data_IF_780571175120
#
_entry.id   IF_780571175120
#
_cell.length_a   1.000
_cell.length_b   1.000
_cell.length_c   1.000
_cell.angle_alpha   90.00
_cell.angle_beta   90.00
_cell.angle_gamma   90.00
#
_symmetry.space_group_name_H-M   'P 1'
#
loop_
_entity.id
_entity.type
_entity.pdbx_description
1 polymer ?
#
# COMPACT_ATOMS: atom_id res chain seq x y z
N UNK A 1 14.05 18.21 7.16
CA UNK A 1 13.83 18.30 8.41
C UNK A 1 13.75 19.87 8.99
N UNK A 2 12.44 20.69 8.78
CA UNK A 2 12.13 21.72 8.91
C UNK A 2 12.16 22.52 9.89
N UNK A 3 12.88 23.55 10.24
CA UNK A 3 13.63 24.66 11.44
C UNK A 3 13.17 24.63 12.99
N UNK A 4 11.75 24.12 12.67
CA UNK A 4 10.67 24.29 13.81
C UNK A 4 10.25 23.44 14.15
N UNK A 5 10.59 21.75 13.76
CA UNK A 5 10.16 20.82 14.26
C UNK A 5 11.06 20.32 14.93
N UNK A 6 11.08 19.07 15.62
CA UNK A 6 11.59 18.31 16.62
C UNK A 6 11.89 16.75 16.20
N UNK A 7 13.15 16.48 16.56
CA UNK A 7 13.65 14.86 16.43
C UNK A 7 13.13 14.00 18.24
N UNK A 8 12.71 12.89 18.14
CA UNK A 8 13.00 12.28 19.56
C UNK A 8 14.61 12.10 19.71
N UNK A 9 14.82 12.60 21.42
CA UNK A 9 15.87 12.11 21.74
C UNK A 9 16.56 10.92 21.28
N UNK A 10 16.08 10.14 20.66
CA UNK A 10 17.03 8.66 20.41
C UNK A 10 17.13 8.43 18.88
N UNK A 11 16.19 9.33 17.93
CA UNK A 11 16.20 9.19 17.05
C UNK A 11 17.26 8.93 15.94
N UNK A 12 18.51 9.33 15.82
CA UNK A 12 19.92 9.28 15.64
C UNK A 12 20.17 7.68 16.19
N UNK A 13 20.21 7.64 17.08
CA UNK A 13 20.43 5.99 17.19
C UNK A 13 20.03 4.86 17.06
N UNK A 14 18.47 5.10 16.91
CA UNK A 14 17.59 4.26 15.70
C UNK A 14 18.17 4.06 14.36
N UNK A 15 18.14 5.54 13.35
CA UNK A 15 18.95 5.21 12.79
C UNK A 15 20.06 4.66 12.37
N UNK A 16 21.00 5.12 13.24
CA UNK A 16 22.20 4.30 13.10
C UNK A 16 22.04 2.93 13.58
N UNK A 17 21.45 2.35 14.45
CA UNK A 17 20.82 0.68 14.85
C UNK A 17 20.34 0.23 13.40
N UNK A 18 19.72 0.66 12.61
CA UNK A 18 18.48 0.61 11.13
C UNK A 18 19.71 0.76 10.20
N UNK A 19 21.19 1.01 10.34
CA UNK A 19 22.29 1.13 9.09
C UNK A 19 22.81 -0.13 9.42
N UNK A 20 23.07 -0.31 10.96
CA UNK A 20 23.56 -1.62 11.42
C UNK A 20 22.93 -2.70 10.88
N UNK A 21 21.81 -2.63 10.65
CA UNK A 21 20.96 -4.30 10.65
C UNK A 21 20.76 -4.23 8.77
N UNK A 22 20.71 -3.27 8.07
CA UNK A 22 20.84 -3.05 6.94
C UNK A 22 21.26 -2.26 6.59
N UNK A 23 22.81 -2.76 5.94
CA UNK A 23 23.98 -1.93 5.31
C UNK A 23 23.37 -0.94 4.37
N UNK A 24 22.92 -2.01 3.00
CA UNK A 24 22.80 -1.21 1.77
C UNK A 24 21.42 -0.37 2.16
N UNK A 25 20.17 -0.08 3.02
CA UNK A 25 19.60 1.00 3.07
C UNK A 25 20.61 2.30 2.87
N UNK A 26 19.64 3.09 1.91
CA UNK A 26 19.74 4.44 1.00
C UNK A 26 18.81 5.32 1.21
N UNK A 27 17.82 4.89 1.84
CA UNK A 27 16.84 5.93 2.29
C UNK A 27 16.20 5.15 3.27
N UNK A 28 15.88 5.92 4.74
CA UNK A 28 15.42 5.45 5.81
C UNK A 28 14.54 6.50 6.27
N UNK A 29 13.25 6.26 6.54
CA UNK A 29 12.34 6.92 7.20
C UNK A 29 11.87 6.25 8.38
N UNK A 30 10.63 7.12 9.46
CA UNK A 30 10.04 6.62 10.70
C UNK A 30 8.58 7.25 10.68
N UNK A 31 7.60 6.80 11.70
CA UNK A 31 6.60 7.28 11.51
C UNK A 31 6.95 9.02 12.49
N UNK A 32 5.55 9.76 12.45
CA UNK A 32 5.68 10.73 12.91
C UNK A 32 4.48 11.24 13.68
N UNK A 33 4.55 12.24 14.23
CA UNK A 33 3.56 12.83 15.24
C UNK A 33 3.31 14.34 15.09
N UNK A 34 2.26 14.95 15.49
CA UNK A 34 2.04 16.27 15.94
C UNK A 34 2.12 17.10 16.84
N UNK A 35 3.29 18.08 17.23
CA UNK A 35 3.43 18.22 18.59
C UNK A 35 3.13 19.76 18.71
N UNK A 36 2.29 20.19 20.02
CA UNK A 36 2.03 21.84 20.23
C UNK A 36 3.17 22.59 20.22
N UNK A 37 2.86 23.69 20.28
CA UNK A 37 3.74 25.01 20.24
C UNK A 37 4.77 24.93 21.06
N UNK A 38 4.44 24.46 22.33
CA UNK A 38 4.76 24.23 24.05
C UNK A 38 5.58 23.10 24.06
N UNK A 39 5.34 21.94 23.21
CA UNK A 39 5.96 20.99 23.13
C UNK A 39 5.52 19.82 24.38
N UNK A 40 4.25 19.93 24.60
CA UNK A 40 3.96 19.86 25.56
C UNK A 40 2.86 18.26 25.58
N UNK A 41 2.26 18.70 24.24
CA UNK A 41 0.76 17.77 23.78
C UNK A 41 0.97 17.16 22.41
N UNK A 42 0.87 15.83 22.41
CA UNK A 42 1.35 14.78 21.27
C UNK A 42 -0.13 14.91 20.60
N UNK A 43 0.00 14.79 19.25
CA UNK A 43 -1.42 14.19 18.58
C UNK A 43 -0.91 13.90 17.28
N UNK A 44 -2.42 13.24 16.64
CA UNK A 44 -2.61 12.92 15.10
C UNK A 44 -0.90 11.97 14.90
N UNK A 45 -0.70 11.02 15.65
CA UNK A 45 0.59 9.94 15.37
C UNK A 45 0.12 9.34 13.58
N UNK A 46 1.50 9.33 13.25
CA UNK A 46 1.28 9.06 11.15
C UNK A 46 1.98 7.38 11.95
N UNK A 47 1.33 6.27 11.96
CA UNK A 47 2.19 5.17 11.42
C UNK A 47 1.92 4.97 10.45
N UNK A 48 3.14 4.71 9.68
CA UNK A 48 3.19 4.99 8.18
C UNK A 48 3.37 2.77 8.11
N UNK A 49 3.27 2.42 6.53
CA UNK A 49 3.64 0.85 6.37
C UNK A 49 5.24 0.72 5.83
N UNK A 50 5.98 -0.33 5.82
CA UNK A 50 7.14 -0.56 5.37
C UNK A 50 7.02 0.19 4.08
N UNK A 51 8.08 0.24 3.18
CA UNK A 51 7.81 1.50 1.46
C UNK A 51 6.79 0.37 0.81
N UNK A 52 6.12 1.04 0.19
CA UNK A 52 5.30 1.10 -0.37
C UNK A 52 4.64 2.18 -1.75
N UNK A 53 5.58 1.54 -2.89
CA UNK A 53 5.86 2.19 -3.39
C UNK A 53 3.85 3.03 -4.32
N UNK A 54 2.79 2.35 -4.79
CA UNK A 54 1.74 2.67 -5.13
C UNK A 54 0.87 3.45 -3.58
N UNK A 55 1.16 3.60 -2.62
CA UNK A 55 0.95 4.45 -1.64
C UNK A 55 1.47 5.75 -1.70
N UNK A 56 3.17 5.66 -1.88
CA UNK A 56 3.67 7.04 -2.21
C UNK A 56 3.15 7.50 -3.55
N UNK A 57 3.13 7.04 -4.47
CA UNK A 57 2.88 7.56 -5.72
C UNK A 57 1.31 8.10 -5.33
N UNK A 58 0.22 7.81 -4.81
CA UNK A 58 -0.66 8.43 -4.11
C UNK A 58 -1.00 9.60 -3.49
N UNK A 59 -0.04 9.18 -2.62
CA UNK A 59 -0.14 10.55 -1.48
C UNK A 59 1.63 10.27 -0.99
N UNK A 60 2.14 11.52 -0.72
CA UNK A 60 3.78 11.47 -0.01
C UNK A 60 3.44 10.87 1.34
N UNK A 61 2.78 10.20 1.85
CA UNK A 61 3.13 9.12 3.54
C UNK A 61 4.44 9.38 4.35
N UNK A 62 5.74 9.16 2.89
CA UNK A 62 7.03 9.40 3.80
C UNK A 62 7.46 10.67 4.63
N UNK A 63 7.04 11.72 3.58
CA UNK A 63 7.33 12.64 4.51
C UNK A 63 8.24 13.23 5.36
N UNK A 64 8.33 13.07 6.55
CA UNK A 64 8.97 13.25 8.11
C UNK A 64 8.95 11.84 8.46
N UNK A 65 10.40 11.71 9.08
CA UNK A 65 11.58 12.07 9.26
C UNK A 65 12.57 11.43 7.78
N UNK A 66 12.99 11.54 7.01
CA UNK A 66 13.72 10.86 5.79
C UNK A 66 15.16 11.28 5.98
N UNK A 67 15.70 9.99 6.00
CA UNK A 67 17.31 9.92 6.21
C UNK A 67 17.85 9.04 4.76
N UNK A 68 18.41 10.10 4.19
CA UNK A 68 19.30 9.49 3.08
C UNK A 68 20.91 9.34 3.14
N UNK A 69 21.58 8.37 2.05
CA UNK A 69 22.69 7.82 2.12
C UNK A 69 23.59 9.18 1.59
N UNK A 70 24.70 9.41 1.50
CA UNK A 70 25.47 10.39 1.43
C UNK A 70 25.85 10.25 0.15
N UNK A 71 26.08 9.05 -0.74
CA UNK A 71 26.11 8.39 -2.11
C UNK A 71 24.63 8.50 -2.88
N UNK A 72 23.70 8.72 -2.22
CA UNK A 72 22.33 8.70 -2.71
C UNK A 72 22.15 10.02 -3.26
N UNK A 73 22.68 10.90 -2.44
CA UNK A 73 22.23 12.11 -2.18
C UNK A 73 23.33 12.79 -3.47
N UNK A 74 24.19 12.78 -3.67
CA UNK A 74 25.15 12.98 -4.89
C UNK A 74 24.87 12.42 -5.96
N UNK A 75 24.33 11.53 -6.41
CA UNK A 75 23.48 11.41 -7.35
C UNK A 75 22.19 11.55 -7.71
N UNK A 76 21.69 11.64 -6.58
CA UNK A 76 19.98 12.22 -7.28
C UNK A 76 19.74 14.00 -7.19
N UNK A 77 21.42 14.72 -6.63
CA UNK A 77 21.06 16.50 -6.13
C UNK A 77 19.64 16.51 -5.17
N UNK A 78 20.32 17.68 -4.48
CA UNK A 78 19.06 18.33 -3.72
C UNK A 78 17.59 18.88 -4.09
N UNK A 79 16.75 19.61 -3.29
CA UNK A 79 16.12 19.95 -3.66
C UNK A 79 15.74 20.74 -5.00
N UNK A 80 14.81 20.84 -6.02
CA UNK A 80 14.31 21.81 -6.94
C UNK A 80 13.50 22.65 -6.65
N UNK A 81 13.92 23.72 -6.74
CA UNK A 81 12.74 25.06 -6.57
C UNK A 81 11.62 25.17 -7.63
N UNK A 82 11.99 24.83 -8.70
CA UNK A 82 10.62 24.68 -9.63
C UNK A 82 9.29 23.34 -8.73
N UNK A 83 9.49 23.15 -7.54
CA UNK A 83 8.88 22.36 -6.96
C UNK A 83 8.71 22.43 -5.72
N UNK A 84 8.93 24.06 -5.14
CA UNK A 84 8.53 24.26 -3.90
C UNK A 84 7.09 24.38 -3.75
N UNK A 85 7.13 24.02 -2.19
CA UNK A 85 5.65 23.74 -1.72
C UNK A 85 5.34 21.62 -1.56
N UNK A 86 6.50 21.61 -2.44
CA UNK A 86 6.46 20.07 -2.28
C UNK A 86 7.97 19.18 -2.88
N UNK A 87 8.47 20.00 -2.63
CA UNK A 87 10.18 19.69 -2.86
C UNK A 87 10.62 18.69 -1.68
N UNK A 88 10.14 18.13 -1.28
CA UNK A 88 10.44 16.85 -0.18
C UNK A 88 9.17 15.67 -1.34
N UNK A 89 8.39 15.83 -1.76
CA UNK A 89 8.12 14.82 -2.39
C UNK A 89 8.84 14.52 -3.48
N UNK A 90 8.84 15.31 -4.76
CA UNK A 90 10.01 15.19 -5.52
C UNK A 90 11.38 14.88 -5.00
N UNK A 91 11.96 14.92 -4.32
CA UNK A 91 12.86 14.70 -3.50
C UNK A 91 13.03 12.89 -3.00
N UNK A 92 11.77 12.78 -2.93
CA UNK A 92 11.39 11.32 -2.09
C UNK A 92 11.67 10.69 -3.09
N UNK A 93 10.82 11.01 -4.03
CA UNK A 93 10.27 9.81 -5.57
C UNK A 93 11.88 9.74 -6.35
N UNK A 94 12.82 10.90 -6.66
CA UNK A 94 13.62 10.58 -7.29
C UNK A 94 15.16 9.80 -6.26
N UNK A 95 14.71 9.89 -4.58
CA UNK A 95 15.59 8.97 -3.95
C UNK A 95 15.09 7.51 -4.25
N UNK A 96 13.72 7.29 -4.45
CA UNK A 96 13.16 5.83 -4.09
C UNK A 96 13.70 5.12 -5.68
N UNK A 97 13.69 6.12 -6.73
CA UNK A 97 13.98 5.31 -7.91
C UNK A 97 14.95 5.03 -8.04
N UNK A 98 16.21 5.53 -6.53
CA UNK A 98 17.63 5.12 -7.45
C UNK A 98 18.12 4.29 -6.15
N UNK A 99 17.43 4.52 -5.23
CA UNK A 99 17.91 3.75 -3.61
C UNK A 99 17.99 1.89 -3.90
N UNK A 100 18.85 1.74 -3.59
CA UNK A 100 19.58 0.18 -3.75
C UNK A 100 18.21 -0.61 -2.37
N UNK A 101 18.12 0.12 -1.08
CA UNK A 101 16.72 -0.93 -0.02
C UNK A 101 16.68 0.87 0.54
N UNK A 102 15.10 0.87 0.59
CA UNK A 102 14.54 1.62 1.55
C UNK A 102 13.94 0.94 2.31
N UNK A 103 13.90 1.95 4.15
CA UNK A 103 13.84 1.13 5.29
C UNK A 103 13.11 1.63 6.20
N UNK A 104 11.95 1.26 6.54
CA UNK A 104 11.18 2.20 7.86
C UNK A 104 11.65 1.75 9.10
N UNK A 105 11.66 2.62 10.23
CA UNK A 105 11.62 2.47 11.52
C UNK A 105 10.37 2.28 12.28
N UNK A 106 9.11 1.78 12.52
CA UNK A 106 8.34 2.13 13.25
C UNK A 106 8.04 2.39 14.26
N UNK A 107 8.75 3.59 14.52
CA UNK A 107 8.86 4.71 15.20
C UNK A 107 8.86 6.16 15.49
N UNK A 108 8.30 6.48 16.42
CA UNK A 108 7.55 8.28 16.16
C UNK A 108 9.01 8.68 16.94
N UNK A 109 10.29 9.20 15.70
CA UNK A 109 10.97 9.47 15.33
C UNK A 109 10.98 11.27 15.31
N UNK A 110 9.69 12.18 15.15
CA UNK A 110 10.02 13.34 14.42
C UNK A 110 8.63 13.71 14.87
N UNK A 111 9.01 15.09 14.88
CA UNK A 111 7.47 15.62 16.30
C UNK A 111 7.02 16.66 15.29
N UNK A 112 6.00 17.09 14.22
CA UNK A 112 5.65 18.31 13.94
C UNK A 112 5.35 19.29 14.55
N UNK A 113 5.66 20.61 14.78
CA UNK A 113 5.23 20.96 15.84
C UNK A 113 3.93 22.31 14.93
N UNK A 114 3.30 22.40 15.70
CA UNK A 114 1.74 23.29 15.12
C UNK A 114 1.91 24.60 15.72
N UNK A 115 2.12 25.24 14.90
CA UNK A 115 1.59 26.66 14.75
C UNK A 115 0.81 27.09 13.90
N UNK A 116 0.18 28.64 14.45
CA UNK A 116 -0.85 29.76 14.02
C UNK A 116 -0.52 29.95 12.43
N UNK A 117 0.93 29.94 12.28
CA UNK A 117 1.31 30.06 10.67
C UNK A 117 2.40 29.07 9.49
N UNK A 118 1.35 28.00 10.26
CA UNK A 118 1.79 26.83 9.56
C UNK A 118 0.54 27.18 7.70
N UNK A 119 1.21 26.58 7.43
CA UNK A 119 0.97 26.73 5.55
C UNK A 119 -0.38 25.44 6.07
N UNK A 120 -0.63 25.07 6.68
CA UNK A 120 -1.96 24.08 6.77
C UNK A 120 -3.56 24.56 6.76
N UNK A 121 -3.57 26.06 7.06
CA UNK A 121 -4.14 27.11 7.14
C UNK A 121 -4.75 27.96 6.16
N UNK A 122 -4.20 28.15 5.04
CA UNK A 122 -4.37 29.39 3.89
C UNK A 122 -4.50 27.95 2.40
N UNK A 123 -6.00 28.61 1.93
CA UNK A 123 -6.33 28.12 0.95
C UNK A 123 -5.68 28.00 -0.67
N UNK A 124 -5.06 29.33 -0.73
CA UNK A 124 -4.03 29.45 -1.64
C UNK A 124 -2.72 28.89 -2.27
N UNK A 125 -2.23 28.69 -0.45
CA UNK A 125 -0.83 27.84 -0.13
C UNK A 125 -1.23 26.38 -0.94
N UNK A 126 -2.24 25.60 -0.48
CA UNK A 126 -2.85 24.26 -0.61
C UNK A 126 -2.92 24.02 -2.26
N UNK A 127 -3.12 25.42 -3.79
CA UNK A 127 -3.58 24.74 -4.81
C UNK A 127 -2.33 24.65 -5.23
N UNK A 128 -1.32 26.01 -5.04
CA UNK A 128 0.14 25.20 -5.71
C UNK A 128 1.50 24.49 -5.03
N UNK A 129 1.16 24.22 -3.77
CA UNK A 129 1.25 22.87 -3.28
C UNK A 129 1.00 21.69 -3.71
N UNK A 130 -0.11 21.67 -4.43
CA UNK A 130 -1.06 20.06 -4.97
C UNK A 130 -0.56 20.42 -6.24
N UNK A 131 -0.39 21.17 -7.40
CA UNK A 131 0.20 21.43 -8.79
C UNK A 131 1.54 21.45 -8.53
N UNK A 132 2.46 21.49 -7.78
CA UNK A 132 3.50 21.03 -7.69
C UNK A 132 3.93 19.53 -7.37
N UNK A 133 3.02 18.82 -6.20
CA UNK A 133 3.16 17.19 -6.52
C UNK A 133 2.92 16.73 -7.72
N UNK A 134 2.00 17.11 -8.38
CA UNK A 134 1.51 16.52 -9.67
C UNK A 134 2.33 16.54 -10.14
N UNK A 135 3.39 17.87 -10.38
CA UNK A 135 4.36 17.78 -11.88
C UNK A 135 5.39 16.88 -11.45
N UNK A 136 5.80 16.58 -9.65
CA UNK A 136 6.35 15.22 -9.47
C UNK A 136 6.59 14.26 -9.75
N UNK A 137 5.24 13.88 -9.51
CA UNK A 137 4.49 12.46 -10.04
C UNK A 137 4.33 13.01 -11.62
N UNK A 138 4.61 13.34 -12.80
CA UNK A 138 4.18 13.35 -13.87
C UNK A 138 5.61 13.08 -14.45
N UNK A 139 7.04 13.88 -13.61
CA UNK A 139 8.22 13.51 -13.87
C UNK A 139 9.22 12.40 -13.47
N UNK A 140 8.15 11.95 -12.39
CA UNK A 140 8.69 10.72 -11.75
C UNK A 140 8.61 9.37 -12.72
N UNK A 141 6.96 9.66 -12.98
CA UNK A 141 6.64 8.57 -14.52
C UNK A 141 7.12 8.81 -15.82
N UNK A 142 7.53 10.02 -15.91
CA UNK A 142 8.80 10.39 -17.13
C UNK A 142 10.22 9.59 -17.22
N UNK A 143 10.86 10.15 -15.71
CA UNK A 143 11.76 9.26 -15.89
C UNK A 143 12.40 7.84 -15.92
N UNK A 144 10.71 7.02 -15.49
CA UNK A 144 10.57 5.76 -15.19
C UNK A 144 10.49 5.04 -16.54
N UNK A 145 10.08 6.24 -17.63
CA UNK A 145 9.02 5.29 -19.20
C UNK A 145 7.92 4.55 -18.88
N UNK A 146 7.41 5.46 -17.36
CA UNK A 146 5.80 4.66 -17.86
C UNK A 146 5.06 5.12 -18.31
N UNK A 147 4.20 5.36 -19.12
CA UNK A 147 2.87 6.18 -19.37
C UNK A 147 1.94 6.15 -18.48
N UNK A 148 1.59 6.92 -17.57
CA UNK A 148 0.57 7.39 -16.54
C UNK A 148 -0.02 8.39 -16.68
N UNK A 149 -1.08 8.78 -16.14
CA UNK A 149 -1.77 10.02 -16.31
C UNK A 149 -2.03 10.35 -14.60
N UNK A 150 -1.16 11.13 -14.35
CA UNK A 150 -1.42 11.97 -12.71
C UNK A 150 -2.87 12.45 -12.44
N UNK A 151 -3.79 12.27 -11.76
CA UNK A 151 -5.03 13.32 -11.68
C UNK A 151 -5.32 13.11 -10.23
N UNK A 152 -5.48 14.77 -9.82
CA UNK A 152 -5.51 14.79 -8.32
C UNK A 152 -7.13 14.66 -7.79
N UNK A 153 -6.82 14.13 -6.60
CA UNK A 153 -8.40 13.76 -6.17
C UNK A 153 -8.46 14.88 -5.14
N UNK A 154 -10.01 14.68 -4.25
CA UNK A 154 -10.80 15.83 -3.50
C UNK A 154 -9.58 16.14 -2.78
N UNK A 155 -8.93 15.22 -1.83
CA UNK A 155 -8.02 15.13 -0.77
C UNK A 155 -6.83 15.63 -1.40
N UNK A 156 -6.46 16.88 -0.92
CA UNK A 156 -5.59 17.86 -1.39
C UNK A 156 -4.18 16.85 -0.51
N UNK A 157 -3.84 16.97 -1.64
CA UNK A 157 -2.14 16.00 -1.66
C UNK A 157 -2.68 14.69 -1.57
N UNK A 158 -3.10 13.88 -2.59
CA UNK A 158 -3.66 12.90 -2.77
C UNK A 158 -4.22 12.86 -4.40
N UNK A 159 -3.19 11.96 -4.85
CA UNK A 159 -3.44 11.82 -6.20
C UNK A 159 -3.75 10.15 -6.82
N UNK A 160 -4.45 10.32 -8.21
CA UNK A 160 -4.85 8.75 -8.54
C UNK A 160 -4.05 8.65 -10.15
N UNK A 161 -3.27 7.54 -10.08
CA UNK A 161 -2.31 7.51 -11.36
C UNK A 161 -3.16 6.61 -12.15
N UNK A 162 -3.90 6.59 -13.18
CA UNK A 162 -3.68 6.06 -14.47
C UNK A 162 -2.92 5.21 -15.32
N UNK A 163 -2.39 4.13 -15.10
CA UNK A 163 -1.24 3.58 -15.98
C UNK A 163 -1.63 3.70 -17.42
N UNK A 164 -1.63 3.91 -18.62
CA UNK A 164 -1.87 3.50 -19.63
C UNK A 164 -0.96 2.17 -20.25
N UNK A 165 -0.34 1.80 -19.78
CA UNK A 165 0.48 1.08 -20.88
C UNK A 165 0.13 -0.19 -21.01
N UNK A 166 -0.78 -0.32 -22.23
CA UNK A 166 -1.97 -0.97 -23.12
C UNK A 166 -1.20 -1.91 -23.63
N UNK A 167 0.26 -1.75 -24.34
CA UNK A 167 1.08 -2.36 -25.27
C UNK A 167 1.97 -3.39 -25.06
N UNK A 168 1.83 -4.02 -23.58
CA UNK A 168 2.43 -5.34 -23.51
C UNK A 168 1.58 -6.52 -23.50
N UNK A 169 0.39 -6.91 -23.17
CA UNK A 169 -0.21 -7.59 -22.89
C UNK A 169 -1.83 -7.79 -22.98
N UNK A 170 -2.14 -8.76 -23.93
CA UNK A 170 -3.32 -9.69 -24.77
C UNK A 170 -4.36 -9.69 -23.46
N UNK A 171 -5.47 -10.02 -23.46
CA UNK A 171 -6.49 -10.08 -22.51
C UNK A 171 -6.38 -11.69 -21.99
N UNK A 172 -5.88 -12.55 -22.60
CA UNK A 172 -5.39 -13.75 -22.47
C UNK A 172 -4.21 -13.84 -21.43
N UNK A 173 -3.59 -12.87 -21.28
CA UNK A 173 -2.07 -12.90 -20.09
C UNK A 173 -2.76 -12.59 -18.41
N UNK A 174 -3.99 -12.14 -19.03
CA UNK A 174 -4.49 -12.21 -17.42
C UNK A 174 -5.50 -13.13 -17.24
N UNK A 175 -6.00 -13.70 -15.66
CA UNK A 175 -6.88 -13.80 -15.06
C UNK A 175 -7.73 -12.54 -14.38
N UNK A 176 -8.90 -13.19 -14.65
CA UNK A 176 -9.82 -11.85 -14.14
C UNK A 176 -10.53 -13.05 -13.05
N UNK A 177 -10.69 -12.75 -11.65
CA UNK A 177 -11.37 -13.36 -11.02
C UNK A 177 -12.93 -11.92 -10.42
N UNK A 178 -13.50 -12.91 -10.61
CA UNK A 178 -15.11 -12.25 -10.53
C UNK A 178 -16.01 -12.82 -10.47
N UNK A 179 -16.09 -13.71 -9.25
CA UNK A 179 -17.77 -14.46 -8.28
C UNK A 179 -18.57 -14.33 -9.03
N UNK A 180 -19.39 -15.33 -9.01
CA UNK A 180 -20.95 -15.18 -9.36
C UNK A 180 -21.51 -14.52 -8.04
N UNK A 181 -22.18 -13.59 -8.35
CA UNK A 181 -22.83 -12.54 -7.16
C UNK A 181 -22.27 -11.44 -6.28
N UNK A 182 -21.00 -10.78 -7.24
CA UNK A 182 -20.30 -9.74 -7.08
C UNK A 182 -20.28 -8.77 -8.77
N UNK A 183 -20.96 -7.78 -8.22
CA UNK A 183 -21.51 -6.87 -9.15
C UNK A 183 -20.60 -5.34 -9.41
N UNK A 184 -19.94 -5.36 -10.13
CA UNK A 184 -19.17 -4.22 -10.42
C UNK A 184 -19.62 -2.71 -10.43
N UNK A 185 -19.41 -2.13 -9.57
CA UNK A 185 -19.85 -0.47 -10.02
C UNK A 185 -19.27 0.45 -11.06
N UNK A 186 -19.90 1.34 -11.56
CA UNK A 186 -19.28 2.20 -12.70
C UNK A 186 -18.73 1.52 -14.18
N UNK A 187 -18.42 2.24 -15.03
CA UNK A 187 -18.22 1.37 -16.19
C UNK A 187 -16.72 1.11 -16.13
N UNK A 188 -15.62 1.52 -15.73
CA UNK A 188 -14.09 1.70 -16.00
C UNK A 188 -13.61 0.74 -14.85
N UNK A 189 -14.38 -0.06 -14.01
CA UNK A 189 -13.73 -0.73 -13.07
C UNK A 189 -12.85 -1.82 -14.61
N UNK A 190 -13.21 -2.40 -15.02
CA UNK A 190 -11.92 -3.26 -15.62
C UNK A 190 -11.36 -2.89 -16.59
N UNK A 191 -11.13 -1.84 -17.06
CA UNK A 191 -9.49 -0.70 -17.52
C UNK A 191 -8.93 -0.65 -16.38
N UNK A 192 -9.44 0.28 -15.27
CA UNK A 192 -8.94 0.59 -14.00
C UNK A 192 -7.80 -0.57 -13.40
N UNK A 193 -8.38 -1.89 -13.37
CA UNK A 193 -7.38 -3.10 -13.07
C UNK A 193 -6.56 -3.31 -13.91
N UNK A 194 -6.98 -3.54 -14.94
CA UNK A 194 -5.94 -3.56 -16.20
C UNK A 194 -4.94 -2.65 -16.26
N UNK A 195 -5.31 -1.12 -15.90
CA UNK A 195 -4.28 -0.13 -15.57
C UNK A 195 -3.09 -0.33 -14.34
N UNK A 196 -3.40 -0.89 -13.16
CA UNK A 196 -2.76 -1.12 -12.10
C UNK A 196 -1.98 -2.36 -12.95
N UNK A 197 -3.00 -3.64 -13.09
CA UNK A 197 -2.05 -4.73 -13.37
C UNK A 197 -0.84 -5.32 -14.82
N UNK A 198 -1.35 -3.81 -15.59
CA UNK A 198 -0.14 -3.43 -16.62
C UNK A 198 1.33 -3.65 -15.86
N UNK A 199 1.48 -2.95 -15.44
CA UNK A 199 2.84 -2.44 -14.55
C UNK A 199 3.33 -3.81 -14.25
N UNK A 200 4.89 -4.03 -15.56
CA UNK A 200 5.71 -5.49 -14.48
C UNK A 200 5.89 -5.65 -13.38
N UNK A 201 5.80 -4.80 -12.57
CA UNK A 201 6.03 -5.60 -11.34
C UNK A 201 4.76 -5.95 -10.16
N UNK A 202 3.43 -5.69 -10.91
CA UNK A 202 2.21 -6.18 -10.28
C UNK A 202 2.02 -7.20 -10.57
N UNK A 203 1.96 -8.60 -9.73
CA UNK A 203 1.20 -9.76 -9.88
C UNK A 203 0.00 -9.90 -9.80
N UNK A 204 -0.86 -9.30 -8.83
CA UNK A 204 -2.42 -8.96 -8.77
C UNK A 204 -2.59 -7.43 -8.32
N UNK A 205 -4.05 -6.95 -9.02
CA UNK A 205 -4.66 -6.27 -8.07
C UNK A 205 -6.17 -6.76 -7.78
N UNK A 206 -6.60 -6.00 -6.56
CA UNK A 206 -8.05 -6.27 -6.27
C UNK A 206 -8.76 -4.94 -6.08
N UNK A 207 -10.45 -4.76 -6.51
CA UNK A 207 -10.91 -3.09 -6.10
C UNK A 207 -11.45 -3.97 -4.95
N UNK A 208 -12.09 -3.10 -4.03
CA UNK A 208 -12.66 -2.73 -2.84
C UNK A 208 -14.17 -2.63 -2.90
N UNK A 209 -14.98 -4.23 -1.79
CA UNK A 209 -16.33 -4.57 -1.90
C UNK A 209 -16.68 -3.89 -0.73
N UNK A 210 -18.32 -3.75 -1.12
CA UNK A 210 -18.77 -3.79 0.05
C UNK A 210 -20.52 -4.53 0.40
N UNK A 211 -21.07 -4.35 0.93
CA UNK A 211 -21.88 -5.87 1.15
C UNK A 211 -23.34 -4.25 0.93
N UNK A 212 -24.39 -5.36 0.64
CA UNK A 212 -26.08 -4.47 -0.01
C UNK A 212 -26.18 -3.58 1.52
N UNK A 213 -25.60 -3.35 2.30
CA UNK A 213 -26.15 -2.16 3.20
C UNK A 213 -24.88 -0.74 3.26
N UNK A 214 -24.00 -0.91 1.91
CA UNK A 214 -22.79 0.09 2.06
C UNK A 214 -21.69 0.15 2.71
N UNK A 215 -21.65 -1.13 3.52
CA UNK A 215 -20.44 -1.11 4.54
C UNK A 215 -19.16 -1.68 3.93
N UNK A 216 -18.11 -1.37 3.93
CA UNK A 216 -16.82 -2.11 3.49
C UNK A 216 -16.78 -3.47 4.07
N UNK A 217 -16.89 -4.42 3.12
CA UNK A 217 -16.58 -6.10 3.14
C UNK A 217 -15.30 -6.09 3.01
N UNK A 218 -14.38 -5.83 1.98
CA UNK A 218 -13.34 -6.21 1.33
C UNK A 218 -12.09 -4.93 1.19
N UNK A 219 -10.95 -4.47 1.37
CA UNK A 219 -9.91 -3.93 1.14
C UNK A 219 -8.88 -3.80 1.38
N UNK A 220 -8.57 -4.86 0.69
CA UNK A 220 -7.26 -6.01 1.13
C UNK A 220 -7.58 -6.43 2.60
N UNK A 221 -6.21 -7.51 2.86
CA UNK A 221 -6.20 -8.08 4.09
C UNK A 221 -4.94 -7.65 4.81
N UNK A 222 -4.76 -7.79 6.15
CA UNK A 222 -3.84 -7.77 7.31
C UNK A 222 -4.11 -8.91 7.97
N UNK A 223 -2.22 -9.66 8.30
CA UNK A 223 -1.97 -10.85 8.81
C UNK A 223 -1.43 -10.09 10.31
N UNK A 224 -1.29 -11.17 11.11
CA UNK A 224 -0.20 -11.33 12.10
C UNK A 224 0.99 -12.92 11.79
N UNK A 225 1.98 -12.26 12.26
CA UNK A 225 2.77 -13.87 12.22
C UNK A 225 2.40 -15.39 12.60
N UNK A 226 1.34 -14.76 13.77
CA UNK A 226 0.37 -16.48 14.17
C UNK A 226 -0.16 -17.25 12.74
N UNK A 227 -0.18 -16.20 11.75
CA UNK A 227 -1.43 -16.65 10.56
C UNK A 227 -2.42 -16.39 10.46
N UNK A 228 -3.09 -15.44 11.60
CA UNK A 228 -4.33 -14.87 11.94
C UNK A 228 -4.46 -13.71 10.55
N UNK A 229 -5.40 -13.99 9.87
CA UNK A 229 -6.06 -12.84 8.35
C UNK A 229 -7.09 -12.16 9.17
N UNK A 230 -7.31 -10.92 8.61
CA UNK A 230 -8.77 -10.04 8.75
C UNK A 230 -8.61 -9.06 7.66
N UNK A 231 -9.96 -9.12 7.26
CA UNK A 231 -9.93 -7.93 6.55
C UNK A 231 -9.79 -6.36 6.48
N UNK A 232 -9.16 -5.73 5.94
CA UNK A 232 -8.76 -4.23 6.25
C UNK A 232 -10.13 -3.70 5.70
N UNK A 233 -10.24 -2.29 6.91
CA UNK A 233 -11.63 -1.23 6.94
C UNK A 233 -12.98 -2.27 7.45
N UNK A 234 -13.24 -3.29 7.16
CA UNK A 234 -14.52 -3.95 7.04
C UNK A 234 -15.48 -3.54 7.91
N UNK A 235 -16.63 -3.42 7.84
CA UNK A 235 -18.03 -2.88 8.57
C UNK A 235 -18.19 -1.42 8.87
N UNK A 236 -16.92 -0.62 8.26
CA UNK A 236 -16.97 0.82 8.37
C UNK A 236 -17.66 1.14 6.91
N UNK A 237 -18.14 2.34 7.21
CA UNK A 237 -18.84 2.87 5.85
C UNK A 237 -18.34 3.15 4.31
N UNK A 238 -18.84 3.16 3.94
CA UNK A 238 -18.06 3.19 2.31
C UNK A 238 -17.58 4.56 2.21
N UNK A 239 -18.30 5.81 2.79
CA UNK A 239 -17.36 7.15 2.85
C UNK A 239 -15.98 7.38 4.08
N UNK A 240 -16.14 6.13 4.78
CA UNK A 240 -14.67 6.40 5.81
C UNK A 240 -13.53 6.45 4.86
N UNK A 241 -12.90 7.02 4.98
CA UNK A 241 -11.99 7.27 4.42
C UNK A 241 -10.43 6.59 4.82
N UNK A 242 -10.82 6.04 6.13
CA UNK A 242 -9.84 5.54 7.08
C UNK A 242 -8.80 5.86 7.58
N UNK A 243 -7.71 5.32 8.59
CA UNK A 243 -6.28 5.81 8.66
C UNK A 243 -5.29 6.97 8.23
N UNK A 244 -4.94 8.10 7.79
CA UNK A 244 -4.42 8.50 6.76
C UNK A 244 -4.98 8.20 5.38
N UNK A 245 -6.11 8.33 5.54
CA UNK A 245 -7.06 8.32 3.99
C UNK A 245 -6.49 6.65 3.24
N UNK A 246 -6.26 5.41 4.09
CA UNK A 246 -5.95 4.81 3.55
C UNK A 246 -6.97 3.32 2.74
N UNK A 247 -8.08 3.78 3.49
CA UNK A 247 -9.33 2.99 3.11
C UNK A 247 -9.58 3.52 1.61
N UNK A 248 -8.91 4.72 0.94
CA UNK A 248 -9.26 5.15 -0.47
C UNK A 248 -8.20 5.62 -1.45
N UNK A 249 -7.04 5.45 -0.84
CA UNK A 249 -5.54 5.38 -1.85
C UNK A 249 -5.12 3.71 -2.42
N UNK A 250 -4.54 3.89 -3.11
CA UNK A 250 -4.36 2.41 -4.00
C UNK A 250 -2.90 2.27 -3.31
N UNK A 251 -2.81 1.05 -3.01
CA UNK A 251 -1.55 0.63 -1.70
C UNK A 251 -0.66 -0.70 -2.00
N UNK A 252 0.14 -1.66 -2.10
CA UNK A 252 0.54 -2.51 -1.60
C UNK A 252 -0.32 -2.99 -0.53
N UNK A 253 -0.73 -4.17 -0.63
CA UNK A 253 -0.93 -4.94 0.74
C UNK A 253 -0.67 -6.17 1.13
N UNK A 254 -0.85 -6.83 2.42
CA UNK A 254 -0.31 -8.16 2.35
C UNK A 254 -0.89 -9.49 1.86
N UNK A 255 -2.52 -8.68 1.46
CA UNK A 255 -2.70 -9.80 0.73
C UNK A 255 -4.27 -8.97 0.27
N UNK A 256 -5.21 -9.27 -0.96
CA UNK A 256 -6.16 -8.58 -1.89
C UNK A 256 -6.85 -9.93 -1.93
N UNK A 257 -8.44 -9.35 -1.82
CA UNK A 257 -9.45 -10.47 -1.97
C UNK A 257 -9.72 -11.20 -3.49
N UNK A 258 -10.06 -11.90 -3.72
CA UNK A 258 -10.36 -12.61 -5.20
C UNK A 258 -12.53 -11.87 -5.00
N UNK A 259 -12.27 -11.28 -4.78
CA UNK A 259 -13.78 -10.90 -4.80
C UNK A 259 -14.13 -10.36 -6.07
N UNK A 260 -13.02 -9.30 -6.40
CA UNK A 260 -12.94 -8.43 -7.71
C UNK A 260 -11.66 -8.20 -7.72
N UNK A 261 -10.90 -9.41 -8.69
CA UNK A 261 -9.22 -9.12 -8.95
C UNK A 261 -9.03 -9.13 -10.22
N UNK A 262 -7.56 -8.50 -10.85
CA UNK A 262 -7.07 -9.20 -12.08
C UNK A 262 -5.56 -9.52 -11.74
N UNK A 263 -5.23 -10.69 -12.47
CA UNK A 263 -4.12 -11.32 -11.81
C UNK A 263 -3.23 -11.48 -13.22
N UNK A 264 -1.73 -11.98 -13.33
CA UNK A 264 -1.17 -12.05 -14.93
C UNK A 264 -1.08 -13.37 -14.41
N UNK A 265 -1.09 -14.04 -15.79
CA UNK A 265 -1.01 -15.62 -15.57
C UNK A 265 0.27 -16.13 -15.60
N UNK A 266 1.55 -15.05 -16.11
CA UNK A 266 2.45 -15.62 -15.91
C UNK A 266 2.92 -15.26 -14.43
N UNK A 267 2.34 -15.04 -13.44
CA UNK A 267 2.88 -14.40 -11.97
C UNK A 267 1.97 -15.59 -11.49
N UNK A 268 1.01 -15.79 -11.75
CA UNK A 268 0.35 -17.08 -11.44
C UNK A 268 0.97 -18.32 -11.19
N UNK A 269 1.37 -18.87 -13.12
CA UNK A 269 2.42 -19.53 -13.07
C UNK A 269 3.65 -20.11 -12.71
N UNK A 270 3.96 -18.92 -12.22
CA UNK A 270 5.22 -19.03 -11.71
C UNK A 270 5.38 -19.02 -10.68
N UNK A 271 4.31 -19.21 -9.80
CA UNK A 271 4.31 -18.95 -8.22
C UNK A 271 3.28 -20.57 -7.77
N UNK A 272 3.06 -21.46 -9.19
CA UNK A 272 2.33 -22.62 -9.28
C UNK A 272 1.01 -22.68 -8.88
N UNK A 273 0.07 -21.26 -9.00
CA UNK A 273 -0.90 -21.68 -9.05
C UNK A 273 -1.60 -21.07 -7.68
N UNK A 274 -2.74 -21.40 -7.08
CA UNK A 274 -3.86 -21.51 -6.09
C UNK A 274 -3.41 -22.69 -5.28
N UNK A 275 -3.02 -22.60 -3.87
CA UNK A 275 -3.14 -23.88 -3.17
C UNK A 275 -5.20 -24.13 -2.68
N UNK A 276 -5.41 -25.27 -3.66
CA UNK A 276 -6.72 -25.15 -3.46
C UNK A 276 -7.26 -26.05 -2.24
N UNK A 277 -6.37 -26.36 -1.08
CA UNK A 277 -7.05 -27.17 -0.18
C UNK A 277 -6.97 -26.03 0.96
N UNK A 278 -6.57 -24.94 0.96
CA UNK A 278 -6.97 -23.67 1.76
C UNK A 278 -7.81 -23.10 1.49
N UNK A 279 -8.64 -23.32 2.91
CA UNK A 279 -9.72 -22.31 2.86
C UNK A 279 -9.63 -20.82 2.64
N UNK A 280 -10.64 -20.06 1.98
CA UNK A 280 -10.92 -18.67 2.39
C UNK A 280 -10.78 -18.50 3.99
N UNK A 281 -9.78 -17.05 4.19
CA UNK A 281 -9.27 -16.21 2.90
C UNK A 281 -7.70 -17.06 2.97
N UNK A 282 -7.22 -18.20 4.02
CA UNK A 282 -5.93 -18.25 3.77
C UNK A 282 -5.44 -18.63 2.26
N UNK A 283 -6.47 -19.29 1.32
CA UNK A 283 -5.93 -19.49 -0.07
C UNK A 283 -5.49 -18.13 -0.64
N UNK A 284 -6.31 -16.87 -0.34
CA UNK A 284 -5.74 -15.66 -1.01
C UNK A 284 -4.12 -15.38 -0.49
N UNK A 285 -4.27 -15.22 0.89
CA UNK A 285 -3.10 -14.85 1.58
C UNK A 285 -1.68 -15.63 1.43
N UNK A 286 -1.99 -17.03 1.21
CA UNK A 286 -0.73 -18.00 0.46
C UNK A 286 -0.58 -17.58 -0.82
N UNK A 287 -1.29 -17.02 -1.49
CA UNK A 287 -1.20 -16.89 -2.78
C UNK A 287 -0.15 -16.05 -2.94
N UNK A 288 -1.15 -14.40 -2.25
CA UNK A 288 -0.37 -13.41 -2.43
C UNK A 288 1.01 -13.36 -1.68
N UNK A 289 1.20 -13.93 -0.40
CA UNK A 289 2.80 -14.38 -0.07
C UNK A 289 3.26 -14.79 -0.95
N UNK A 290 3.22 -15.91 -1.76
CA UNK A 290 4.05 -16.49 -3.02
C UNK A 290 4.41 -15.70 -3.85
N UNK A 291 3.12 -14.61 -4.31
CA UNK A 291 3.44 -13.49 -5.59
C UNK A 291 4.69 -12.67 -4.95
N UNK A 292 4.52 -12.50 -3.44
CA UNK A 292 5.78 -10.87 -3.07
C UNK A 292 6.95 -11.70 -2.92
N UNK A 293 7.08 -13.17 -2.43
CA UNK A 293 8.54 -13.86 -2.59
C UNK A 293 9.06 -14.33 -3.41
N UNK A 294 8.03 -13.51 -4.86
CA UNK A 294 8.87 -14.06 -6.26
C UNK A 294 8.97 -12.95 -6.78
N UNK A 295 8.74 -11.36 -6.29
CA UNK A 295 9.38 -10.15 -6.19
C UNK A 295 7.96 -9.41 -6.82
N UNK A 296 6.79 -10.23 -6.60
CA UNK A 296 6.06 -8.99 -7.44
C UNK A 296 5.34 -8.18 -6.27
N UNK A 297 4.11 -7.11 -6.30
CA UNK A 297 3.60 -6.49 -5.69
C UNK A 297 2.50 -7.02 -6.06
N UNK A 298 1.28 -6.88 -4.76
CA UNK A 298 0.25 -7.33 -4.72
C UNK A 298 -0.68 -5.83 -3.87
N UNK A 299 -1.09 -5.27 -4.64
CA UNK A 299 -2.02 -4.01 -5.17
C UNK A 299 -3.63 -3.76 -4.87
N UNK A 300 -3.77 -3.30 -3.93
CA UNK A 300 -5.62 -3.09 -3.43
C UNK A 300 -5.74 -1.68 -4.22
N UNK A 301 -6.75 -1.57 -5.17
CA UNK A 301 -6.46 -0.80 -5.96
C UNK A 301 -8.31 -0.14 -5.48
N UNK A 302 -8.51 0.78 -4.13
CA UNK A 302 -10.07 0.97 -4.14
C UNK A 302 -11.13 1.95 -4.71
N UNK A 303 -10.06 2.73 -6.21
CA UNK A 303 -10.55 3.39 -6.75
C UNK A 303 -12.35 2.19 -7.79
N UNK A 304 -11.27 0.87 -7.83
CA UNK A 304 -12.68 -0.41 -8.58
C UNK A 304 -13.37 -1.09 -7.22
N UNK A 305 -14.38 -0.83 -7.32
CA UNK A 305 -15.56 -1.01 -6.45
C UNK A 305 -16.79 -1.99 -6.89
N UNK A 306 -17.19 -3.04 -6.21
CA UNK A 306 -18.40 -4.22 -6.66
C UNK A 306 -18.83 -4.05 -5.27
N UNK A 307 -20.31 -4.18 -5.39
CA UNK A 307 -21.52 -4.70 -4.52
C UNK A 307 -21.24 -6.31 -4.89
N UNK A 308 -21.15 -7.13 -3.26
CA UNK A 308 -21.48 -8.15 -2.63
C UNK A 308 -23.04 -8.79 -2.71
N UNK A 309 -23.80 -9.31 -3.66
CA UNK A 309 -25.63 -9.32 -3.58
C UNK A 309 -25.33 -11.10 -2.82
N UNK A 310 -24.52 -12.18 -3.20
CA UNK A 310 -24.40 -12.80 -2.68
C UNK A 310 -22.88 -13.81 -2.64
N UNK A 311 -23.29 -14.15 -1.25
CA UNK A 311 -21.69 -14.80 -0.94
C UNK A 311 -21.08 -16.05 -2.21
N UNK A 312 -20.33 -15.30 -2.16
CA UNK A 312 -19.47 -16.14 -3.53
C UNK A 312 -18.84 -17.35 -2.91
N UNK A 313 -18.66 -18.13 -4.00
CA UNK A 313 -18.44 -19.42 -4.08
C UNK A 313 -16.50 -19.88 -4.28
N UNK A 314 -15.73 -19.71 -3.54
CA UNK A 314 -14.13 -19.62 -3.78
C UNK A 314 -13.84 -20.80 -3.89
N UNK A 315 -14.56 -22.10 -3.74
CA UNK A 315 -13.86 -23.39 -4.23
C UNK A 315 -14.33 -23.64 -5.29
N UNK A 316 -15.82 -23.48 -6.10
CA UNK A 316 -15.91 -23.04 -7.94
C UNK A 316 -15.02 -21.91 -8.28
N UNK A 317 -15.10 -20.80 -7.46
CA UNK A 317 -13.75 -20.08 -8.63
C UNK A 317 -12.49 -20.87 -8.51
N UNK A 318 -12.03 -21.11 -7.36
CA UNK A 318 -10.39 -21.77 -7.70
C UNK A 318 -10.84 -23.06 -8.78
N UNK A 319 -11.48 -23.55 -8.41
CA UNK A 319 -11.71 -25.06 -9.32
C UNK A 319 -12.06 -24.14 -10.89
N UNK A 320 -12.71 -23.60 -11.17
CA UNK A 320 -12.50 -22.87 -12.64
C UNK A 320 -11.44 -22.93 -13.07
N UNK A 321 -10.69 -21.68 -12.15
CA UNK A 321 -8.96 -21.53 -12.70
C UNK A 321 -8.37 -22.66 -12.88
N UNK A 322 -8.39 -23.57 -11.98
CA UNK A 322 -7.16 -24.82 -11.40
C UNK A 322 -7.65 -25.80 -12.55
N UNK A 323 -8.89 -25.76 -12.77
CA UNK A 323 -9.23 -27.02 -13.37
C UNK A 323 -8.90 -27.98 -12.69
N UNK A 324 -9.18 -28.10 -12.06
CA UNK A 324 -9.01 -29.23 -10.47
C UNK A 324 -10.49 -29.33 -10.30
N UNK A 325 -10.71 -30.74 -9.70
CA UNK A 325 -11.96 -31.60 -9.05
C UNK A 325 -11.68 -31.17 -7.58
N UNK A 326 -13.25 -30.89 -6.97
CA UNK A 326 -13.52 -29.90 -5.68
C UNK A 326 -12.17 -30.74 -4.92
N UNK A 327 -10.97 -29.44 -4.07
CA UNK A 327 -10.39 -30.03 -3.22
C UNK A 327 -10.96 -30.71 -1.62
N UNK A 328 -9.84 -31.58 -1.52
CA UNK A 328 -10.33 -31.79 0.78
C UNK A 328 -9.42 -30.67 1.23
N UNK A 329 -10.44 -29.30 1.68
CA UNK A 329 -10.22 -28.55 2.55
C UNK A 329 -9.50 -28.67 3.36
N UNK A 330 -8.31 -27.87 4.15
CA UNK A 330 -7.99 -28.10 5.11
C UNK A 330 -9.07 -27.32 6.45
N UNK A 331 -9.11 -27.54 7.55
CA UNK A 331 -9.47 -26.53 8.64
C UNK A 331 -8.58 -25.48 8.63
N UNK A 332 -9.26 -24.18 9.10
CA UNK A 332 -9.08 -23.18 9.50
C UNK A 332 -7.35 -23.34 10.40
N UNK A 333 -7.66 -23.97 11.33
CA UNK A 333 -6.66 -23.95 12.23
C UNK A 333 -5.02 -24.68 11.23
N UNK A 334 -5.39 -25.81 10.51
CA UNK A 334 -4.26 -26.31 9.76
C UNK A 334 -3.91 -25.21 8.90
N UNK A 335 -4.73 -24.35 8.30
CA UNK A 335 -4.47 -23.03 6.84
C UNK A 335 -3.92 -22.49 7.66
N UNK A 336 -4.21 -22.12 9.05
CA UNK A 336 -3.51 -20.52 10.05
C UNK A 336 -2.17 -21.37 10.27
N UNK A 337 -1.45 -22.69 10.58
CA UNK A 337 -0.92 -23.03 10.86
C UNK A 337 0.44 -23.62 9.73
N UNK A 338 -0.17 -23.56 8.51
CA UNK A 338 0.75 -23.76 7.36
C UNK A 338 1.09 -22.01 6.83
N UNK A 339 0.35 -21.19 7.36
CA UNK A 339 0.32 -19.68 7.16
C UNK A 339 1.97 -19.14 8.24
N UNK A 340 1.36 -19.82 9.52
CA UNK A 340 2.44 -19.19 10.10
C UNK A 340 3.72 -20.00 10.41
N UNK A 341 3.69 -20.91 9.09
CA UNK A 341 5.10 -21.85 9.12
C UNK A 341 5.73 -21.33 7.83
N UNK A 342 4.90 -20.44 7.40
CA UNK A 342 5.46 -20.20 6.05
C UNK A 342 6.04 -18.95 6.58
N UNK A 343 5.51 -17.63 6.94
CA UNK A 343 6.17 -16.39 7.63
C UNK A 343 7.38 -16.38 8.70
N UNK A 344 6.72 -17.66 9.23
CA UNK A 344 8.34 -17.75 10.18
C UNK A 344 9.83 -18.59 9.07
N UNK A 345 9.37 -19.67 8.35
CA UNK A 345 10.87 -19.62 7.49
C UNK A 345 11.36 -18.80 6.68
N UNK A 346 10.64 -17.86 6.03
CA UNK A 346 10.78 -16.69 5.22
C UNK A 346 11.23 -15.49 5.49
N UNK A 347 10.78 -15.91 7.56
CA UNK A 347 11.86 -14.31 8.39
C UNK A 347 10.82 -13.18 8.37
N UNK A 348 9.35 -13.42 8.30
CA UNK A 348 8.58 -12.18 8.38
C UNK A 348 8.27 -11.67 9.84
N UNK A 349 8.60 -10.72 10.27
CA UNK A 349 8.48 -10.35 11.55
C UNK A 349 6.93 -9.48 11.85
N UNK A 350 6.34 -9.04 10.83
CA UNK A 350 5.33 -8.61 10.61
C UNK A 350 4.87 -7.99 9.55
N UNK A 351 3.50 -7.84 8.77
CA UNK A 351 2.59 -7.57 8.25
C UNK A 351 3.03 -5.85 7.58
N UNK A 352 4.18 -5.60 6.64
CA UNK A 352 4.70 -4.89 6.08
C UNK A 352 3.42 -3.81 5.56
N UNK A 353 2.76 -4.13 5.06
CA UNK A 353 1.74 -3.00 5.09
C UNK A 353 0.76 -2.41 6.10
N UNK A 354 1.11 -3.00 7.21
CA UNK A 354 0.37 -2.85 8.77
C UNK A 354 1.59 -2.93 9.47
N UNK A 355 1.75 -1.18 10.42
CA UNK A 355 2.54 -0.78 10.91
C UNK A 355 2.52 -1.60 12.10
N UNK A 356 3.07 -1.88 12.97
CA UNK A 356 3.56 -3.37 14.00
C UNK A 356 3.17 -2.37 15.75
N UNK A 357 2.46 -1.14 15.38
CA UNK A 357 2.18 0.17 16.37
C UNK A 357 0.64 -0.13 16.23
N UNK A 358 -0.29 -0.69 15.64
CA UNK A 358 -1.41 -0.81 15.31
C UNK A 358 -1.88 -2.23 16.03
N UNK A 359 -3.26 -2.32 16.78
CA UNK A 359 -3.84 -3.41 17.04
C UNK A 359 -3.86 -4.87 16.28
N UNK A 360 -3.36 -5.98 16.47
CA UNK A 360 -3.47 -7.23 16.35
C UNK A 360 -5.13 -7.98 16.56
N UNK A 361 -5.81 -7.35 17.11
CA UNK A 361 -7.11 -7.73 17.26
C UNK A 361 -7.82 -6.64 17.64
N UNK A 362 -9.34 -7.02 17.41
CA UNK A 362 -10.23 -6.02 16.97
C UNK A 362 -10.63 -5.24 15.56
N UNK A 363 -10.79 -4.34 15.34
CA UNK A 363 -10.74 -3.29 14.52
C UNK A 363 -9.45 -2.75 14.24
N UNK A 364 -9.45 -2.78 12.13
CA UNK A 364 -7.68 -2.59 11.86
C UNK A 364 -7.57 -0.86 11.84
N UNK A 365 -6.44 -0.67 12.30
CA UNK A 365 -5.85 0.66 12.01
C UNK A 365 -6.11 1.18 13.84
N UNK A 366 -6.26 0.21 14.25
CA UNK A 366 -6.47 0.99 15.69
C UNK A 366 -5.24 1.19 16.68
N UNK A 367 -5.00 1.82 17.68
CA UNK A 367 -3.91 1.74 18.08
C UNK A 367 -3.60 0.44 19.40
N UNK A 368 -2.39 -0.23 19.59
CA UNK A 368 -2.32 -0.52 20.62
C UNK A 368 -2.50 -0.28 22.25
#
# INVERSE_FOLDING_TARGET
MDHDDVLEKNALYEVVNCINHFPEADVIYSDEDKVSYDLKHHTQPHFKPDFNLELLRDNNYICHFLVVSKMLLEKVGGFRKEFDGSQDYDFILRCVEQAKQVKHIPKILYHWRMHSASTAGDSDSKTYTFDAGQRALEEHFKRLEIDAEVQKRIEVGCFHIKYKDKKLYQEEDFILLLPEGVVPCGDDWKEELYSYCSQKRVGIVAGKTFDTHGKVRQNGYVYDVKGDVRPAFCGLNAKYKGYCRRAVLAQEMGAVSFEIALMKKEAYDKVGGFDTSLPHPYMELDFCLRLQKAGYAVVQAPSVTAIVEKEPDFVKLSGEVTKNKKPVLLTENQAREQIHSFLINEGYAYDTAYNPNFSEQGKTFELK
#
